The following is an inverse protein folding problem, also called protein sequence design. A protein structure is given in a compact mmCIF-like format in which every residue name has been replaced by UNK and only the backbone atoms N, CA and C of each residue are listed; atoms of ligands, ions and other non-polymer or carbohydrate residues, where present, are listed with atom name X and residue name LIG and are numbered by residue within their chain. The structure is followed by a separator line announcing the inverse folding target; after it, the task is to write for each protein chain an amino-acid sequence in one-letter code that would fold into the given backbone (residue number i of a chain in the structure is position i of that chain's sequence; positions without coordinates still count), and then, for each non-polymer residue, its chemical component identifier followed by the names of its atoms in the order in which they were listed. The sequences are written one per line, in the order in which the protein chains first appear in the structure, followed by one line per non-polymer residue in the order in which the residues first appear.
data_IF_043113678136
#
_entry.id   IF_043113678136
#
_cell.length_a   1.000
_cell.length_b   1.000
_cell.length_c   1.000
_cell.angle_alpha   90.00
_cell.angle_beta   90.00
_cell.angle_gamma   90.00
#
_symmetry.space_group_name_H-M   'P 1'
#
loop_
_entity.id
_entity.type
_entity.pdbx_description
1 polymer ?
#
# COMPACT_ATOMS: atom_id res chain seq x y z
N UNK A 1 -6.87 63.63 1.68
CA UNK A 1 -6.93 62.42 2.59
C UNK A 1 -7.70 61.27 3.06
N UNK A 2 -9.09 62.09 2.85
CA UNK A 2 -10.46 60.71 3.10
C UNK A 2 -10.38 60.22 2.12
N UNK A 3 -10.21 60.46 0.30
CA UNK A 3 -10.08 59.70 -0.51
C UNK A 3 -8.98 58.95 -0.29
N UNK A 4 -8.08 58.92 0.03
CA UNK A 4 -6.80 57.74 0.36
C UNK A 4 -7.00 56.99 1.49
N UNK A 5 -7.36 57.24 2.32
CA UNK A 5 -8.00 56.40 3.61
C UNK A 5 -9.19 54.92 2.85
N UNK A 6 -10.42 56.07 1.74
CA UNK A 6 -11.00 54.75 1.40
C UNK A 6 -10.37 54.23 0.70
N UNK A 7 -9.18 54.20 -0.42
CA UNK A 7 -8.40 53.33 -1.25
C UNK A 7 -7.34 52.23 -0.72
N UNK A 8 -7.08 52.87 0.31
CA UNK A 8 -6.10 51.87 1.30
C UNK A 8 -7.61 51.00 2.04
N UNK A 9 -8.41 51.04 2.73
CA UNK A 9 -9.76 50.27 2.83
C UNK A 9 -10.04 49.59 2.01
N UNK A 10 -10.09 49.81 0.94
CA UNK A 10 -10.67 49.09 -0.45
C UNK A 10 -9.58 47.68 -0.72
N UNK A 11 -8.57 47.83 -0.52
CA UNK A 11 -7.09 47.21 -0.52
C UNK A 11 -7.10 46.41 0.27
N UNK A 12 -7.19 46.95 1.77
CA UNK A 12 -7.17 46.09 2.85
C UNK A 12 -8.38 44.93 2.78
N UNK A 13 -9.34 45.26 2.51
CA UNK A 13 -10.14 43.97 2.35
C UNK A 13 -10.49 42.92 1.15
N UNK A 14 -9.23 43.42 0.12
CA UNK A 14 -9.15 42.32 -1.46
C UNK A 14 -8.23 41.02 -0.75
N UNK A 15 -7.62 41.52 0.59
CA UNK A 15 -6.22 40.47 1.01
C UNK A 15 -7.36 39.50 1.50
N UNK A 16 -8.08 39.30 2.26
CA UNK A 16 -9.01 38.61 2.63
C UNK A 16 -9.45 37.03 2.01
N UNK A 17 -8.89 35.96 1.49
CA UNK A 17 -9.30 35.01 0.96
C UNK A 17 -10.01 33.97 2.05
N UNK A 18 -11.03 33.76 1.51
CA UNK A 18 -11.53 32.51 2.39
C UNK A 18 -11.20 31.26 1.67
N UNK A 19 -9.92 30.37 2.66
CA UNK A 19 -9.06 29.67 3.04
C UNK A 19 -9.90 28.23 2.87
N UNK A 20 -10.81 28.43 4.11
CA UNK A 20 -10.94 27.32 4.98
C UNK A 20 -12.29 26.65 4.37
N UNK A 21 -12.87 27.86 3.21
CA UNK A 21 -14.16 27.14 2.40
C UNK A 21 -13.51 26.01 1.46
N UNK A 22 -12.68 25.76 1.08
CA UNK A 22 -11.83 25.07 -0.16
C UNK A 22 -11.33 24.03 1.19
N UNK A 23 -11.42 23.57 2.23
CA UNK A 23 -10.32 22.51 3.14
C UNK A 23 -11.93 21.27 3.29
N UNK A 24 -12.12 20.82 2.52
CA UNK A 24 -13.18 19.42 2.81
C UNK A 24 -12.29 18.27 3.56
N UNK A 25 -12.88 17.83 4.43
CA UNK A 25 -12.59 16.94 4.98
C UNK A 25 -13.52 15.82 4.84
N UNK A 26 -12.78 14.61 4.32
CA UNK A 26 -13.56 13.24 3.46
C UNK A 26 -13.86 12.69 5.10
N UNK A 27 -15.40 12.45 5.50
CA UNK A 27 -16.12 11.93 6.34
C UNK A 27 -16.09 10.40 6.23
N UNK A 28 -16.81 9.95 5.22
CA UNK A 28 -17.39 8.87 4.44
C UNK A 28 -16.22 7.87 3.75
N UNK A 29 -14.50 8.10 3.77
CA UNK A 29 -13.75 7.63 3.44
C UNK A 29 -12.21 7.73 4.48
N UNK A 30 -11.58 6.60 4.83
CA UNK A 30 -10.05 6.66 5.43
C UNK A 30 -8.65 7.38 4.49
N UNK A 31 -8.27 7.99 4.93
CA UNK A 31 -7.20 8.93 4.21
C UNK A 31 -6.25 8.75 4.85
N UNK A 32 -5.12 8.48 4.34
CA UNK A 32 -3.39 8.57 5.13
C UNK A 32 -3.80 9.33 6.26
N UNK A 33 -4.00 10.53 6.47
CA UNK A 33 -3.98 11.41 6.98
C UNK A 33 -5.17 11.34 8.28
N UNK A 34 -6.23 10.90 8.14
CA UNK A 34 -6.50 10.29 8.96
C UNK A 34 -6.59 9.42 9.67
N UNK A 35 -6.47 8.43 9.30
CA UNK A 35 -6.21 6.27 9.64
C UNK A 35 -4.71 6.18 10.18
N UNK A 36 -3.97 6.96 10.53
CA UNK A 36 -3.20 6.37 11.73
C UNK A 36 -2.95 7.23 12.68
N UNK A 37 -4.01 7.03 13.88
CA UNK A 37 -4.70 7.68 14.83
C UNK A 37 -4.51 7.20 16.50
N UNK A 38 -4.89 5.84 15.90
CA UNK A 38 -4.41 5.08 17.19
C UNK A 38 -3.87 3.47 16.93
N UNK A 39 -3.29 2.57 18.14
CA UNK A 39 -3.36 1.39 18.06
C UNK A 39 -3.95 0.50 17.39
N UNK A 40 -5.36 0.56 17.30
CA UNK A 40 -6.19 -0.71 16.61
C UNK A 40 -5.87 -0.35 15.16
N UNK A 41 -5.59 1.25 14.89
CA UNK A 41 -5.81 1.19 13.36
C UNK A 41 -3.98 1.26 13.06
N UNK A 42 -2.88 0.93 13.58
CA UNK A 42 -1.71 0.55 13.49
C UNK A 42 -1.64 -1.10 13.35
N UNK A 43 -2.62 -1.48 13.82
CA UNK A 43 -2.60 -3.18 14.15
C UNK A 43 -3.70 -3.73 12.84
N UNK A 44 -4.47 -3.18 12.35
CA UNK A 44 -4.90 -2.99 11.40
C UNK A 44 -4.62 -3.03 9.43
N UNK A 45 -3.46 -1.75 9.92
CA UNK A 45 -2.47 -1.31 9.19
C UNK A 45 -1.63 -2.71 8.81
N UNK A 46 -1.18 -3.31 9.62
CA UNK A 46 -0.59 -4.76 9.57
C UNK A 46 -0.90 -5.82 9.26
N UNK A 47 -2.29 -5.63 9.61
CA UNK A 47 -2.93 -7.00 9.10
C UNK A 47 -3.44 -6.53 7.78
N UNK A 48 -3.38 -5.45 7.27
CA UNK A 48 -3.66 -5.11 5.89
C UNK A 48 -2.32 -5.53 4.93
N UNK A 49 -1.19 -5.53 5.73
CA UNK A 49 0.35 -6.10 5.25
C UNK A 49 -0.07 -7.24 4.77
N UNK A 50 -0.71 -8.04 5.81
CA UNK A 50 -0.77 -9.48 6.10
C UNK A 50 -1.57 -10.08 4.99
N UNK A 51 -2.71 -9.44 4.64
CA UNK A 51 -3.53 -10.03 3.60
C UNK A 51 -3.13 -10.00 2.42
N UNK A 52 -1.97 -9.18 1.65
CA UNK A 52 -1.48 -9.23 0.82
C UNK A 52 -1.07 -10.59 0.32
N UNK A 53 -0.80 -11.41 1.06
CA UNK A 53 -0.22 -12.83 1.40
C UNK A 53 -1.49 -13.86 0.83
N UNK A 54 -2.79 -14.01 1.16
CA UNK A 54 -3.79 -14.16 0.77
C UNK A 54 -4.19 -14.36 -0.48
N UNK A 55 -4.30 -13.66 -1.50
CA UNK A 55 -4.40 -13.50 -2.53
C UNK A 55 -3.63 -15.32 -3.52
N UNK A 56 -4.21 -15.77 -3.91
CA UNK A 56 -3.81 -16.82 -5.24
C UNK A 56 -3.13 -16.36 -6.08
N UNK A 57 -3.06 -15.30 -6.62
CA UNK A 57 -2.24 -14.33 -7.65
C UNK A 57 -1.09 -14.40 -6.74
N UNK A 58 -0.84 -15.09 -5.72
CA UNK A 58 0.52 -14.16 -4.89
C UNK A 58 0.58 -15.65 -4.36
N UNK A 59 1.09 -15.46 -3.11
CA UNK A 59 1.69 -16.78 -2.19
C UNK A 59 0.53 -17.74 -1.55
N UNK A 60 -0.57 -17.26 -2.25
CA UNK A 60 -1.85 -18.49 -1.87
C UNK A 60 -1.47 -19.61 -2.99
N UNK A 61 -0.73 -18.97 -4.43
CA UNK A 61 -0.66 -20.23 -5.55
C UNK A 61 0.94 -19.65 -6.34
N UNK A 62 0.49 -18.57 -6.69
CA UNK A 62 1.40 -17.98 -7.99
C UNK A 62 3.26 -18.22 -7.58
N UNK A 63 3.35 -17.79 -6.51
CA UNK A 63 4.37 -17.81 -5.97
C UNK A 63 5.29 -19.17 -5.78
N UNK A 64 4.50 -20.09 -5.29
CA UNK A 64 4.94 -21.82 -5.54
C UNK A 64 5.11 -21.66 -7.06
N UNK A 65 3.78 -21.24 -7.89
CA UNK A 65 3.98 -22.33 -9.32
C UNK A 65 5.29 -21.27 -10.06
N UNK A 66 5.35 -20.08 -9.81
CA UNK A 66 7.10 -19.81 -10.58
C UNK A 66 8.15 -19.82 -9.88
N UNK A 67 8.12 -20.68 -8.87
CA UNK A 67 9.28 -21.26 -8.37
C UNK A 67 9.26 -22.48 -8.42
N UNK A 68 8.41 -23.51 -8.76
CA UNK A 68 8.24 -24.51 -8.29
C UNK A 68 8.10 -25.71 -9.98
N UNK A 69 6.94 -25.09 -10.69
CA UNK A 69 6.13 -25.46 -11.39
C UNK A 69 7.60 -25.54 -12.94
N UNK A 70 8.51 -24.41 -13.20
CA UNK A 70 10.00 -24.20 -13.70
C UNK A 70 10.70 -25.43 -13.59
N UNK A 71 10.80 -26.47 -12.23
CA UNK A 71 11.60 -27.26 -11.72
C UNK A 71 10.97 -28.56 -12.22
N UNK A 72 11.62 -29.66 -11.61
CA UNK A 72 11.28 -31.09 -11.37
C UNK A 72 10.55 -31.59 -10.20
N UNK A 73 10.10 -30.85 -9.13
CA UNK A 73 9.31 -31.04 -8.07
C UNK A 73 7.86 -31.50 -7.94
N UNK A 74 7.55 -30.38 -9.41
CA UNK A 74 5.96 -30.31 -9.85
C UNK A 74 5.39 -30.33 -11.03
N UNK A 75 4.65 -30.89 -11.06
CA UNK A 75 3.92 -31.05 -12.91
C UNK A 75 2.65 -30.05 -12.89
N UNK A 76 2.59 -30.10 -14.21
CA UNK A 76 0.94 -30.06 -14.84
C UNK A 76 0.15 -30.58 -15.60
N UNK A 77 -1.32 -30.84 -15.61
CA UNK A 77 -1.80 -31.87 -16.44
C UNK A 77 -2.42 -30.37 -17.68
N UNK A 78 -2.24 -29.12 -17.46
CA UNK A 78 -2.05 -28.37 -18.80
C UNK A 78 -1.58 -28.91 -19.76
N UNK A 79 -2.37 -28.78 -20.83
CA UNK A 79 -1.04 -29.16 -22.07
C UNK A 79 -1.21 -27.70 -22.98
N UNK A 80 -1.71 -26.63 -22.82
CA UNK A 80 -1.52 -25.17 -23.39
C UNK A 80 -1.39 -23.96 -22.18
N UNK A 81 -1.38 -23.06 -22.42
CA UNK A 81 -1.63 -21.53 -21.31
C UNK A 81 -0.16 -21.50 -20.84
N UNK A 82 -0.85 -20.36 -20.00
CA UNK A 82 0.87 -19.71 -19.25
C UNK A 82 0.80 -20.70 -17.97
N UNK A 83 0.44 -21.50 -17.77
CA UNK A 83 1.05 -22.95 -16.52
C UNK A 83 1.97 -23.82 -17.61
N UNK A 84 1.38 -24.34 -18.75
CA UNK A 84 1.73 -25.23 -19.62
C UNK A 84 3.75 -24.88 -19.84
N UNK A 85 3.30 -23.23 -20.27
CA UNK A 85 4.40 -22.35 -20.84
C UNK A 85 5.86 -22.20 -19.45
N UNK A 86 5.11 -22.29 -18.22
CA UNK A 86 5.99 -22.23 -16.99
C UNK A 86 7.02 -23.36 -16.79
N UNK A 87 5.88 -24.37 -16.77
CA UNK A 87 6.55 -25.75 -16.71
C UNK A 87 7.35 -26.71 -18.00
N UNK A 88 7.19 -25.49 -19.24
CA UNK A 88 8.08 -26.25 -20.30
C UNK A 88 9.24 -24.89 -20.68
N UNK A 89 9.12 -24.40 -19.61
CA UNK A 89 10.58 -23.30 -19.95
C UNK A 89 9.78 -21.65 -20.87
N UNK A 90 8.97 -21.90 -21.60
CA UNK A 90 8.41 -21.20 -22.50
C UNK A 90 7.49 -19.99 -22.60
N UNK A 91 7.60 -19.54 -21.68
CA UNK A 91 6.79 -18.43 -21.03
C UNK A 91 7.49 -17.28 -21.78
N UNK A 92 6.40 -16.82 -21.81
CA UNK A 92 7.12 -14.56 -22.58
C UNK A 92 6.83 -13.50 -21.47
N UNK A 93 7.34 -12.57 -21.88
CA UNK A 93 7.27 -11.50 -21.22
C UNK A 93 5.81 -11.09 -20.62
N UNK A 94 4.46 -11.78 -21.25
CA UNK A 94 3.09 -11.55 -21.25
C UNK A 94 2.43 -12.56 -20.11
N UNK A 95 3.38 -13.55 -19.71
CA UNK A 95 2.49 -14.52 -18.50
C UNK A 95 2.36 -13.98 -17.28
N UNK A 96 1.33 -14.20 -17.44
CA UNK A 96 0.32 -13.60 -16.44
C UNK A 96 0.78 -13.73 -15.03
N UNK A 97 1.16 -15.03 -15.02
CA UNK A 97 1.65 -15.64 -13.45
C UNK A 97 2.80 -15.06 -13.58
N UNK A 98 3.55 -14.90 -13.87
CA UNK A 98 4.97 -13.82 -13.40
C UNK A 98 4.45 -12.59 -13.29
N UNK A 99 3.84 -12.09 -13.99
CA UNK A 99 2.90 -10.33 -13.36
C UNK A 99 2.61 -10.25 -12.70
N UNK A 100 1.66 -11.09 -12.16
CA UNK A 100 1.00 -11.04 -10.53
C UNK A 100 1.79 -11.41 -9.53
N UNK A 101 2.76 -12.38 -9.77
CA UNK A 101 3.83 -12.48 -8.56
C UNK A 101 4.54 -10.93 -8.25
N UNK A 102 5.19 -10.49 -9.72
CA UNK A 102 5.68 -8.91 -9.56
C UNK A 102 4.91 -8.00 -9.09
N UNK A 103 3.52 -7.85 -9.29
CA UNK A 103 2.74 -6.82 -9.13
C UNK A 103 2.25 -6.59 -7.49
N UNK A 104 1.76 -7.87 -6.83
CA UNK A 104 1.71 -8.64 -6.08
C UNK A 104 2.73 -8.31 -4.36
N UNK A 105 4.29 -8.91 -4.92
CA UNK A 105 5.14 -8.53 -4.14
C UNK A 105 5.58 -6.78 -3.72
N UNK A 106 5.54 -6.39 -4.67
CA UNK A 106 4.90 -4.83 -4.98
C UNK A 106 4.16 -4.28 -3.85
N UNK A 107 3.17 -4.64 -4.05
CA UNK A 107 1.78 -4.52 -3.71
C UNK A 107 1.93 -4.51 -1.74
N UNK A 108 2.80 -5.64 -1.77
CA UNK A 108 3.06 -5.66 -0.26
C UNK A 108 4.04 -4.64 0.41
N UNK A 109 5.28 -4.77 -0.20
CA UNK A 109 6.49 -3.57 -0.23
C UNK A 109 5.58 -2.65 0.18
N UNK A 110 5.12 -2.07 -0.48
CA UNK A 110 4.55 -0.56 -0.60
C UNK A 110 3.35 -0.55 0.68
N UNK A 111 2.88 -1.45 1.26
CA UNK A 111 1.65 -1.64 2.41
C UNK A 111 2.80 -1.39 3.15
N UNK A 112 3.96 -2.68 3.74
CA UNK A 112 4.77 -2.17 4.77
C UNK A 112 5.61 -1.03 4.64
N UNK A 113 6.07 -0.48 3.51
CA UNK A 113 6.50 1.21 3.85
C UNK A 113 5.40 1.57 4.32
N UNK A 114 3.91 1.82 4.08
CA UNK A 114 3.22 2.77 4.80
C UNK A 114 3.33 2.57 6.51
N UNK A 115 3.14 1.03 6.67
CA UNK A 115 3.30 0.81 8.52
C UNK A 115 4.52 1.44 8.65
N UNK A 116 5.63 1.28 8.20
CA UNK A 116 6.84 1.36 8.75
C UNK A 116 7.04 2.94 8.96
N UNK A 117 6.38 3.82 8.14
CA UNK A 117 7.17 5.50 7.89
C UNK A 117 5.43 5.78 8.79
N UNK A 118 4.60 5.11 9.07
CA UNK A 118 3.23 6.15 9.42
C UNK A 118 2.97 5.39 11.09
N UNK A 119 3.72 4.18 11.40
CA UNK A 119 3.08 3.83 12.79
C UNK A 119 4.03 4.44 13.90
N UNK A 120 5.30 4.87 13.57
CA UNK A 120 6.46 5.33 14.80
C UNK A 120 5.35 6.58 15.35
N UNK A 121 4.58 7.64 14.47
CA UNK A 121 4.14 8.53 15.09
C UNK A 121 2.66 8.20 16.28
N UNK A 122 2.30 6.96 15.87
CA UNK A 122 0.97 6.69 16.45
C UNK A 122 1.58 6.88 18.50
N UNK A 123 0.76 7.33 18.95
CA UNK A 123 0.63 6.88 20.56
C UNK A 123 0.24 5.90 20.77
N UNK A 124 1.38 5.06 21.65
CA UNK A 124 0.57 3.45 21.87
C UNK A 124 2.00 3.17 22.59
N UNK A 125 1.22 1.70 23.39
CA UNK A 125 2.74 0.75 23.82
C UNK A 125 3.97 0.58 23.07
N UNK A 126 5.13 1.16 23.56
CA UNK A 126 6.58 1.05 22.92
C UNK A 126 6.40 -1.00 22.36
N UNK A 127 6.27 -1.55 23.13
CA UNK A 127 6.40 -2.75 22.92
C UNK A 127 5.68 -3.11 21.96
N UNK A 128 4.30 -2.73 21.99
CA UNK A 128 3.44 -3.06 20.87
C UNK A 128 3.95 -2.59 19.52
N UNK A 129 4.16 -1.38 19.76
CA UNK A 129 5.04 -0.32 18.10
C UNK A 129 5.68 -1.51 18.06
N UNK A 130 7.29 -1.67 18.78
CA UNK A 130 7.66 -2.44 18.31
C UNK A 130 7.89 -3.90 17.54
N UNK A 131 6.96 -4.24 18.00
CA UNK A 131 6.13 -6.00 17.35
C UNK A 131 5.89 -5.36 15.66
N UNK A 132 4.80 -4.28 15.89
CA UNK A 132 4.35 -4.13 14.62
C UNK A 132 5.21 -3.90 13.52
N UNK A 133 6.16 -2.65 13.88
CA UNK A 133 7.31 -2.43 13.25
C UNK A 133 8.04 -3.30 12.72
N UNK A 134 9.08 -4.63 13.80
CA UNK A 134 9.33 -5.93 13.12
C UNK A 134 8.52 -6.33 12.07
N UNK A 135 7.61 -6.84 11.76
CA UNK A 135 6.56 -7.41 11.13
C UNK A 135 6.79 -6.79 10.77
N UNK A 136 5.96 -5.90 10.03
CA UNK A 136 6.34 -4.66 9.07
C UNK A 136 7.82 -4.83 8.23
N UNK A 137 8.89 -4.79 8.97
CA UNK A 137 9.94 -4.90 8.05
C UNK A 137 10.17 -6.58 7.76
N UNK A 138 9.76 -7.29 8.85
CA UNK A 138 10.07 -8.99 8.15
C UNK A 138 9.11 -9.13 7.30
N UNK A 139 7.88 -8.80 6.55
CA UNK A 139 7.46 -8.85 5.47
C UNK A 139 7.36 -8.18 4.45
N UNK A 140 8.38 -6.94 4.26
CA UNK A 140 8.95 -6.30 3.29
C UNK A 140 10.06 -7.01 3.01
N UNK A 141 10.74 -7.77 3.78
CA UNK A 141 11.84 -8.58 3.34
C UNK A 141 11.57 -9.80 2.81
N UNK A 142 10.62 -10.20 3.01
CA UNK A 142 9.68 -11.56 2.54
C UNK A 142 9.37 -11.22 0.91
N UNK A 143 8.98 -10.10 1.03
CA UNK A 143 8.17 -10.02 -0.72
C UNK A 143 8.79 -9.71 -1.80
#
# INVERSE_FOLDING_TARGET
MKKIVLLLGTLALSLGSCKSFLDEKPYDFLTPANFYQNEADAVAALNGVFSSLQPQAYYGRTTWLISELPGDAMGTTATSGERFELFNNTFTTTNSEVTNWWVNSYRMINRANDVIGKVPAVNMDATRKNAILGNARFLRAMA
#
